data_IF_980321261643
#
_entry.id   IF_980321261643
#
_cell.length_a   1.000
_cell.length_b   1.000
_cell.length_c   1.000
_cell.angle_alpha   90.00
_cell.angle_beta   90.00
_cell.angle_gamma   90.00
#
_symmetry.space_group_name_H-M   'P 1'
#
loop_
_entity.id
_entity.type
_entity.pdbx_description
1 polymer ?
#
# COMPACT_ATOMS: atom_id res chain seq x y z
N UNK A 1 23.08 0.62 -15.68
CA UNK A 1 24.50 0.71 -15.22
C UNK A 1 25.30 -0.45 -14.74
N UNK A 2 24.28 -1.14 -14.48
CA UNK A 2 25.06 -2.20 -13.42
C UNK A 2 25.06 -3.54 -14.58
N UNK A 3 23.95 -3.69 -15.55
CA UNK A 3 23.81 -4.42 -16.56
C UNK A 3 25.01 -4.58 -17.95
N UNK A 4 25.29 -3.39 -17.90
CA UNK A 4 26.22 -2.77 -18.77
C UNK A 4 27.44 -3.02 -18.00
N UNK A 5 28.01 -3.06 -17.67
CA UNK A 5 29.42 -3.54 -16.81
C UNK A 5 28.97 -5.08 -16.70
N UNK A 6 28.44 -5.46 -16.40
CA UNK A 6 28.14 -6.85 -16.37
C UNK A 6 28.13 -7.89 -17.58
N UNK A 7 27.57 -7.28 -19.06
CA UNK A 7 27.68 -7.37 -19.89
C UNK A 7 29.30 -7.95 -20.56
N UNK A 8 30.18 -6.74 -19.91
CA UNK A 8 31.41 -7.08 -20.35
C UNK A 8 32.44 -8.04 -20.36
N UNK A 9 31.89 -8.91 -19.42
CA UNK A 9 32.23 -10.04 -18.29
C UNK A 9 31.43 -11.31 -19.19
N UNK A 10 30.17 -11.51 -19.29
CA UNK A 10 29.12 -12.26 -19.70
C UNK A 10 28.47 -12.74 -17.88
N UNK A 11 28.64 -11.44 -16.93
CA UNK A 11 28.55 -12.17 -15.33
C UNK A 11 26.76 -12.00 -15.53
N UNK A 12 26.40 -13.02 -15.11
CA UNK A 12 24.93 -13.34 -14.84
C UNK A 12 24.54 -12.44 -13.54
N UNK A 13 23.38 -11.36 -13.71
CA UNK A 13 22.55 -9.74 -12.81
C UNK A 13 21.29 -10.39 -12.50
N UNK A 14 20.79 -10.66 -11.54
CA UNK A 14 19.49 -10.67 -11.18
C UNK A 14 19.10 -9.06 -10.28
N UNK A 15 18.46 -8.94 -11.00
CA UNK A 15 17.64 -7.28 -11.00
C UNK A 15 16.54 -7.35 -9.79
N UNK A 16 16.59 -6.28 -9.01
CA UNK A 16 15.44 -6.04 -7.86
C UNK A 16 14.90 -4.86 -8.30
N UNK A 17 13.93 -4.50 -8.77
CA UNK A 17 13.61 -2.79 -9.29
C UNK A 17 12.48 -2.07 -8.63
N UNK A 18 12.20 -3.17 -8.44
CA UNK A 18 10.49 -2.54 -7.37
C UNK A 18 9.11 -3.32 -7.46
N UNK A 19 8.20 -2.40 -6.73
CA UNK A 19 6.91 -3.49 -6.65
C UNK A 19 5.87 -2.52 -6.30
N UNK A 20 4.45 -3.04 -5.52
CA UNK A 20 3.43 -2.59 -5.62
C UNK A 20 2.78 -3.61 -4.78
N UNK A 21 3.38 -3.98 -3.86
CA UNK A 21 2.52 -5.36 -2.56
C UNK A 21 1.44 -5.14 -2.34
N UNK A 22 -0.08 -5.09 -2.80
CA UNK A 22 -1.03 -5.16 -2.16
C UNK A 22 -1.16 -6.08 -0.80
N UNK A 23 -2.07 -5.56 0.23
CA UNK A 23 -2.79 -5.58 1.19
C UNK A 23 -4.31 -6.41 1.31
N UNK A 24 -4.53 -7.39 0.85
CA UNK A 24 -6.49 -7.69 0.36
C UNK A 24 -6.23 -7.77 2.12
N UNK A 25 -8.25 -7.57 2.21
CA UNK A 25 -8.63 -7.30 3.33
C UNK A 25 -10.01 -7.63 3.31
N UNK A 26 -10.71 -8.86 3.28
CA UNK A 26 -12.16 -9.17 3.04
C UNK A 26 -12.99 -8.74 4.62
N UNK A 27 -14.15 -9.31 4.03
CA UNK A 27 -15.28 -9.01 4.95
C UNK A 27 -15.31 -10.12 6.48
N UNK A 28 -14.51 -11.16 6.37
CA UNK A 28 -14.07 -12.66 6.95
C UNK A 28 -12.67 -12.10 7.86
N UNK A 29 -12.10 -10.88 7.75
CA UNK A 29 -11.07 -10.92 8.42
C UNK A 29 -11.05 -10.25 9.97
N UNK A 30 -10.51 -11.04 10.84
CA UNK A 30 -10.37 -10.20 12.21
C UNK A 30 -9.84 -9.15 12.27
N UNK A 31 -10.58 -8.36 11.93
CA UNK A 31 -10.07 -6.64 12.06
C UNK A 31 -9.01 -5.98 13.06
N UNK A 32 -8.83 -6.21 14.29
CA UNK A 32 -7.46 -6.19 15.12
C UNK A 32 -6.08 -7.14 15.03
N UNK A 33 -6.33 -7.71 13.99
CA UNK A 33 -5.00 -8.67 13.79
C UNK A 33 -4.82 -7.97 12.69
N UNK A 34 -5.24 -7.89 11.52
CA UNK A 34 -5.30 -7.18 10.12
C UNK A 34 -4.98 -5.66 10.33
N UNK A 35 -5.48 -4.82 11.08
CA UNK A 35 -4.83 -3.91 11.39
C UNK A 35 -3.19 -3.68 12.32
N UNK A 36 -3.04 -4.23 12.91
CA UNK A 36 -1.92 -4.81 14.19
C UNK A 36 -0.81 -5.10 12.81
N UNK A 37 -0.90 -5.92 12.05
CA UNK A 37 -0.29 -6.67 10.70
C UNK A 37 0.13 -5.44 9.85
N UNK A 38 -0.94 -4.99 9.87
CA UNK A 38 -0.72 -3.76 8.72
C UNK A 38 0.06 -2.40 8.96
N UNK A 39 -0.30 -2.04 10.11
CA UNK A 39 0.34 -1.14 10.99
C UNK A 39 2.03 -1.85 11.03
N UNK A 40 2.40 -2.67 11.50
CA UNK A 40 4.12 -3.31 11.38
C UNK A 40 4.32 -3.01 10.14
N UNK A 41 3.78 -4.21 9.32
CA UNK A 41 4.56 -4.27 8.01
C UNK A 41 4.31 -2.80 6.89
N UNK A 42 3.66 -1.89 7.19
CA UNK A 42 3.61 -0.60 6.41
C UNK A 42 4.60 0.63 6.99
N UNK A 43 4.47 0.60 8.30
CA UNK A 43 5.49 1.31 9.15
C UNK A 43 7.03 1.42 9.30
N UNK A 44 7.06 0.05 9.49
CA UNK A 44 8.76 -0.69 9.47
C UNK A 44 9.62 0.07 8.90
N UNK A 45 10.67 0.95 9.36
CA UNK A 45 11.26 1.70 8.47
C UNK A 45 10.66 2.59 7.69
N UNK A 46 9.38 3.10 8.12
CA UNK A 46 8.65 4.55 7.33
C UNK A 46 8.55 3.86 6.42
N UNK A 47 7.55 2.96 6.08
CA UNK A 47 7.58 2.33 5.12
C UNK A 47 8.46 1.61 3.65
N UNK A 48 9.74 2.19 4.03
CA UNK A 48 11.04 2.20 2.92
C UNK A 48 11.65 0.70 2.67
N UNK A 49 10.65 -0.03 2.24
CA UNK A 49 10.94 -1.77 2.07
C UNK A 49 10.51 -2.20 1.16
N UNK A 50 10.18 -2.65 0.66
CA UNK A 50 9.65 -3.70 -0.78
C UNK A 50 8.91 -4.43 -0.87
N UNK A 51 8.83 -5.16 0.78
CA UNK A 51 7.79 -6.21 1.65
C UNK A 51 6.69 -5.27 2.06
N UNK A 52 6.45 -4.18 2.30
CA UNK A 52 5.84 -2.96 3.13
C UNK A 52 4.20 -3.20 1.90
N UNK A 53 3.15 -3.31 2.93
CA UNK A 53 2.32 -3.37 2.25
C UNK A 53 2.13 -1.49 1.16
N UNK A 54 1.57 -1.74 0.51
CA UNK A 54 1.99 -0.31 -0.80
C UNK A 54 0.36 0.11 -0.77
N UNK A 55 -0.19 -0.47 -0.62
CA UNK A 55 -1.87 -0.39 -0.73
C UNK A 55 -2.85 -1.39 0.28
N UNK A 56 -3.54 -0.93 1.01
CA UNK A 56 -4.68 -1.60 1.25
C UNK A 56 -5.57 -1.82 0.34
N UNK A 57 -6.32 -2.77 -0.12
CA UNK A 57 -7.25 -3.27 -0.90
C UNK A 57 -8.51 -4.00 0.15
N UNK A 58 -9.73 -3.54 0.11
CA UNK A 58 -10.59 -4.23 1.06
C UNK A 58 -11.97 -4.30 0.67
N UNK A 59 -12.48 -5.05 1.51
CA UNK A 59 -14.12 -5.32 1.32
C UNK A 59 -15.19 -3.72 1.83
N UNK A 60 -15.74 -3.43 0.62
CA UNK A 60 -16.90 -2.00 1.10
C UNK A 60 -17.06 -1.61 2.36
N UNK A 61 -17.87 -3.00 2.85
CA UNK A 61 -17.91 -3.18 4.44
C UNK A 61 -17.54 -3.08 5.17
N UNK A 62 -16.38 -2.96 5.33
CA UNK A 62 -15.33 -2.95 6.38
C UNK A 62 -14.24 -2.18 6.29
N UNK A 63 -14.89 -0.94 5.47
CA UNK A 63 -13.66 -0.16 5.05
C UNK A 63 -13.31 0.70 6.63
N UNK A 64 -14.10 1.43 7.19
CA UNK A 64 -14.33 2.57 8.33
C UNK A 64 -13.92 1.89 9.25
N UNK A 65 -14.75 0.66 9.44
CA UNK A 65 -13.91 -0.54 10.99
C UNK A 65 -12.18 -0.48 10.44
N UNK A 66 -11.98 -0.90 9.46
CA UNK A 66 -10.73 -1.27 9.32
C UNK A 66 -9.63 -0.04 9.72
N UNK A 67 -9.97 1.29 9.00
CA UNK A 67 -9.46 2.42 9.10
C UNK A 67 -9.13 3.28 10.55
N UNK A 68 -10.53 2.31 11.37
CA UNK A 68 -10.34 2.83 12.67
C UNK A 68 -9.94 2.22 13.47
N UNK A 69 -9.91 0.95 12.80
CA UNK A 69 -8.53 -0.13 13.88
C UNK A 69 -7.07 0.36 13.40
N UNK A 70 -7.05 0.66 12.49
CA UNK A 70 -5.29 1.08 11.69
C UNK A 70 -5.35 2.22 12.44
N UNK A 71 -5.84 3.50 12.70
CA UNK A 71 -5.80 4.32 13.56
C UNK A 71 -5.34 4.33 14.85
N UNK A 72 -6.49 3.38 15.60
CA UNK A 72 -5.77 2.89 16.97
C UNK A 72 -4.44 2.72 16.79
N UNK A 73 -4.12 1.52 15.79
CA UNK A 73 -2.95 0.89 16.18
C UNK A 73 -1.65 1.61 15.88
N UNK A 74 -1.56 2.85 15.02
CA UNK A 74 -0.92 3.76 15.16
C UNK A 74 -0.38 4.28 16.16
N UNK A 75 -1.80 4.96 17.05
CA UNK A 75 -1.24 5.86 18.15
C UNK A 75 -1.11 4.88 19.05
N UNK A 76 -1.33 3.13 19.54
CA UNK A 76 -0.53 1.94 20.28
C UNK A 76 0.64 2.18 20.10
N UNK A 77 1.20 1.90 18.47
CA UNK A 77 2.42 1.48 18.45
C UNK A 77 3.74 2.64 18.07
N UNK A 78 3.06 3.77 17.91
CA UNK A 78 4.28 5.21 17.85
C UNK A 78 3.57 6.41 18.57
N UNK A 79 2.44 6.45 19.55
CA UNK A 79 2.26 7.61 20.54
C UNK A 79 1.78 8.15 20.03
N UNK A 80 1.26 9.26 20.72
CA UNK A 80 0.33 10.55 20.33
C UNK A 80 1.02 11.38 19.21
N UNK A 81 2.18 11.61 19.49
CA UNK A 81 3.15 12.49 18.26
C UNK A 81 4.01 11.59 17.89
N UNK A 82 3.75 11.01 16.65
CA UNK A 82 4.90 10.10 15.85
C UNK A 82 6.52 10.83 15.40
N UNK A 83 6.22 12.01 15.63
CA UNK A 83 7.61 13.16 14.71
C UNK A 83 8.34 13.50 16.08
N UNK A 84 7.84 13.11 17.35
CA UNK A 84 8.90 12.98 18.80
C UNK A 84 8.75 11.81 19.10
N UNK A 85 8.78 11.31 18.77
CA UNK A 85 8.87 9.42 18.86
C UNK A 85 10.76 9.17 18.62
N UNK A 86 11.10 8.70 19.51
CA UNK A 86 12.80 8.61 19.17
C UNK A 86 13.08 7.13 18.17
N UNK A 87 12.15 6.22 18.76
CA UNK A 87 11.58 5.07 17.74
C UNK A 87 11.76 4.63 16.26
N UNK A 88 10.90 6.06 15.73
CA UNK A 88 10.01 6.48 14.45
C UNK A 88 11.44 7.18 13.71
N UNK A 89 11.48 6.21 12.35
CA UNK A 89 12.57 6.48 11.88
C UNK A 89 12.24 7.77 11.04
N UNK A 90 13.01 7.93 10.34
CA UNK A 90 13.15 9.13 8.49
C UNK A 90 12.97 8.60 7.24
N UNK A 91 12.86 9.69 6.08
CA UNK A 91 12.79 9.17 5.44
C UNK A 91 14.39 9.89 4.91
N UNK A 92 15.12 8.83 4.09
CA UNK A 92 16.39 8.72 3.25
C UNK A 92 16.90 10.14 3.40
N UNK A 93 16.37 10.45 2.46
CA UNK A 93 17.35 11.75 1.75
C UNK A 93 15.71 12.73 1.31
N UNK A 94 15.63 14.06 1.37
CA UNK A 94 15.35 15.09 0.99
C UNK A 94 14.37 14.70 -0.78
N UNK A 95 15.07 14.33 -1.61
CA UNK A 95 14.57 14.42 -2.80
C UNK A 95 13.37 13.25 -2.92
N UNK A 96 13.48 12.22 -1.69
CA UNK A 96 12.21 10.99 -1.31
C UNK A 96 11.30 11.76 -0.54
N UNK A 97 11.99 12.15 0.00
CA UNK A 97 10.93 12.83 0.98
C UNK A 97 9.69 13.87 0.15
N UNK A 98 10.81 14.82 -0.38
CA UNK A 98 9.67 15.71 -0.71
C UNK A 98 8.63 14.94 -2.18
N UNK A 99 9.24 13.90 -3.03
CA UNK A 99 8.42 12.80 -3.44
C UNK A 99 7.05 12.58 -2.99
N UNK A 100 7.42 12.18 -1.84
CA UNK A 100 6.47 11.59 -0.80
C UNK A 100 5.09 12.43 -0.55
N UNK A 101 5.65 13.14 -0.29
CA UNK A 101 4.40 14.70 0.14
C UNK A 101 3.75 15.29 -1.24
N UNK A 102 4.00 14.90 -2.30
CA UNK A 102 4.02 15.20 -3.88
C UNK A 102 2.84 14.06 -3.98
N UNK A 103 2.72 13.09 -3.15
CA UNK A 103 1.85 11.73 -3.38
C UNK A 103 0.47 11.72 -2.56
N UNK A 104 0.75 12.91 -1.31
CA UNK A 104 0.03 13.27 -0.41
C UNK A 104 -1.48 14.19 -0.77
N UNK A 105 -2.64 13.77 -0.90
CA UNK A 105 -3.81 14.74 -1.52
C UNK A 105 -4.38 14.95 0.02
N UNK A 106 -4.61 15.92 0.37
CA UNK A 106 -4.69 16.74 2.05
C UNK A 106 -6.22 16.38 1.76
N UNK A 107 -7.11 15.79 0.98
CA UNK A 107 -8.27 16.26 1.13
C UNK A 107 -9.16 14.75 1.45
N UNK A 108 -7.90 13.72 1.33
CA UNK A 108 -8.42 12.12 1.36
C UNK A 108 -7.45 11.91 2.51
N UNK A 109 -6.58 12.69 3.36
CA UNK A 109 -6.11 12.02 4.46
C UNK A 109 -7.06 11.94 5.75
N UNK A 110 -6.71 11.05 5.88
CA UNK A 110 -8.00 10.87 7.42
C UNK A 110 -7.19 10.20 8.62
N UNK A 111 -5.69 9.96 8.70
CA UNK A 111 -5.18 9.89 9.76
C UNK A 111 -3.55 10.58 9.30
N UNK A 112 -2.70 10.87 10.20
CA UNK A 112 -0.95 11.33 9.95
C UNK A 112 -1.47 12.85 9.20
N UNK A 113 -0.17 13.00 8.13
CA UNK A 113 -0.46 14.08 7.09
C UNK A 113 0.70 14.72 7.68
N UNK A 114 1.19 14.80 8.67
CA UNK A 114 2.31 16.29 9.53
C UNK A 114 3.25 15.63 8.73
N UNK A 115 4.41 16.52 8.96
CA UNK A 115 5.34 16.56 8.75
C UNK A 115 6.57 17.20 8.95
N UNK A 116 7.56 16.99 9.47
CA UNK A 116 9.03 17.60 9.93
C UNK A 116 10.25 17.85 9.04
N UNK A 117 10.67 18.88 7.75
CA UNK A 117 11.07 19.01 7.06
C UNK A 117 12.53 18.61 7.14
N UNK A 118 12.94 19.78 8.80
CA UNK A 118 14.43 19.86 9.46
C UNK A 118 14.74 18.07 9.48
N UNK A 119 13.99 17.17 10.10
CA UNK A 119 14.21 15.50 10.24
C UNK A 119 13.89 14.90 9.09
N UNK A 120 13.62 15.60 8.03
CA UNK A 120 13.11 14.54 6.74
C UNK A 120 11.93 13.44 7.75
N UNK A 121 11.11 13.58 8.61
CA UNK A 121 9.91 12.64 8.90
C UNK A 121 8.69 12.86 8.63
N UNK A 122 7.86 11.97 7.97
CA UNK A 122 6.65 11.73 7.82
C UNK A 122 5.41 11.13 8.67
N UNK A 123 5.03 11.39 9.62
CA UNK A 123 4.40 10.76 10.18
C UNK A 123 3.37 9.51 9.58
N UNK A 124 2.88 8.52 10.07
CA UNK A 124 2.66 7.68 9.71
C UNK A 124 0.68 8.25 9.12
N UNK A 125 0.63 7.62 7.63
CA UNK A 125 -0.37 8.12 6.99
C UNK A 125 -1.50 7.60 6.98
N UNK A 126 -2.48 7.40 6.64
CA UNK A 126 -3.44 6.76 5.90
C UNK A 126 -4.70 7.54 5.35
N UNK A 127 -4.57 7.20 3.71
CA UNK A 127 -5.33 7.77 2.92
C UNK A 127 -7.03 6.89 2.64
N UNK A 128 -7.85 7.56 2.62
CA UNK A 128 -9.61 7.02 1.80
C UNK A 128 -9.99 7.80 0.39
N UNK A 129 -10.40 7.33 0.08
CA UNK A 129 -11.69 7.75 -1.05
C UNK A 129 -10.65 7.49 -2.26
N UNK A 130 -9.50 6.59 -2.19
CA UNK A 130 -8.32 6.56 -3.60
C UNK A 130 -8.70 5.48 -4.63
N UNK A 131 -8.62 6.23 -5.86
CA UNK A 131 -8.58 5.80 -6.74
C UNK A 131 -7.31 5.33 -7.46
N UNK A 132 -7.28 4.41 -8.72
CA UNK A 132 -6.22 4.10 -9.29
C UNK A 132 -5.41 5.19 -10.29
N UNK A 133 -6.38 6.51 -10.80
CA UNK A 133 -5.84 7.49 -10.78
C UNK A 133 -5.23 8.28 -9.90
N UNK A 134 -5.15 8.19 -8.64
CA UNK A 134 -4.77 9.20 -7.95
C UNK A 134 -2.89 9.13 -8.05
N UNK A 135 -1.95 9.53 -7.91
CA UNK A 135 -0.70 10.26 -7.85
C UNK A 135 0.00 9.31 -6.89
N UNK A 136 -0.70 8.87 -5.56
CA UNK A 136 -0.24 7.48 -4.72
C UNK A 136 -0.28 6.56 -5.21
N UNK A 137 -1.07 5.95 -6.31
CA UNK A 137 -1.35 4.98 -7.03
C UNK A 137 -0.69 4.52 -8.28
N UNK A 138 0.33 5.77 -8.67
CA UNK A 138 0.93 5.66 -10.29
C UNK A 138 2.52 5.21 -9.45
N UNK A 139 3.23 4.94 -9.08
CA UNK A 139 4.11 4.56 -8.55
C UNK A 139 4.51 3.55 -7.19
N UNK A 140 5.52 2.55 -7.12
CA UNK A 140 5.52 2.43 -5.46
C UNK A 140 5.80 3.64 -4.70
N UNK A 141 5.19 3.54 -3.56
CA UNK A 141 5.22 4.48 -2.39
C UNK A 141 6.81 4.59 -2.17
N UNK A 142 6.89 3.65 -1.15
CA UNK A 142 8.24 3.66 -0.51
C UNK A 142 8.16 4.45 0.72
N UNK A 143 6.98 5.00 1.36
CA UNK A 143 7.15 5.46 2.85
C UNK A 143 5.98 5.36 3.60
N UNK A 144 5.78 6.21 4.36
CA UNK A 144 4.74 5.88 5.60
C UNK A 144 3.00 6.07 5.20
N UNK A 145 2.95 5.92 4.19
CA UNK A 145 1.67 6.53 3.46
C UNK A 145 0.65 5.22 2.95
N UNK A 146 -0.27 5.09 3.34
CA UNK A 146 -1.15 4.08 3.40
C UNK A 146 -2.46 4.44 2.90
N UNK A 147 -2.60 4.24 1.37
CA UNK A 147 -3.76 4.39 0.48
C UNK A 147 -4.44 3.21 0.98
N UNK A 148 -6.22 3.34 1.44
CA UNK A 148 -6.86 2.54 1.55
C UNK A 148 -7.94 2.33 0.58
N UNK A 149 -7.78 1.39 -1.14
CA UNK A 149 -8.84 1.21 -1.83
C UNK A 149 -9.97 0.36 -1.25
N UNK A 150 -11.37 0.39 -2.03
CA UNK A 150 -12.37 -0.29 -1.54
C UNK A 150 -12.89 -1.01 -2.87
N UNK A 151 -13.31 -2.54 -2.58
CA UNK A 151 -13.66 -3.34 -3.97
C UNK A 151 -15.14 -4.03 -3.23
N UNK A 152 -15.88 -4.08 -3.92
CA UNK A 152 -17.64 -4.69 -3.81
C UNK A 152 -17.68 -5.97 -4.00
N UNK A 153 -17.50 -6.95 -3.26
CA UNK A 153 -17.40 -8.44 -3.07
C UNK A 153 -18.77 -8.95 -3.92
N UNK A 154 -20.04 -7.99 -3.62
CA UNK A 154 -21.32 -8.43 -4.52
C UNK A 154 -20.91 -8.24 -6.33
N UNK A 155 -20.53 -7.43 -6.49
CA UNK A 155 -20.15 -6.89 -7.91
C UNK A 155 -19.20 -8.27 -8.69
N UNK A 156 -18.53 -9.04 -7.90
CA UNK A 156 -17.31 -9.94 -8.32
C UNK A 156 -18.16 -10.84 -8.11
N UNK A 157 -19.02 -11.02 -6.97
CA UNK A 157 -19.44 -12.62 -7.15
C UNK A 157 -20.77 -12.45 -8.28
N UNK A 158 -21.42 -11.65 -8.66
CA UNK A 158 -22.51 -11.37 -9.53
C UNK A 158 -21.51 -11.54 -11.42
N UNK A 159 -20.21 -10.76 -11.28
CA UNK A 159 -19.67 -11.17 -12.42
C UNK A 159 -19.10 -12.61 -12.56
N UNK A 160 -18.34 -12.75 -11.59
CA UNK A 160 -18.23 -14.63 -11.59
C UNK A 160 -19.88 -15.30 -12.02
N UNK A 161 -20.44 -15.21 -11.67
CA UNK A 161 -21.94 -16.18 -12.07
C UNK A 161 -22.62 -15.69 -13.71
N UNK A 162 -22.26 -14.30 -13.48
CA UNK A 162 -22.60 -14.21 -15.23
C UNK A 162 -21.76 -14.68 -16.26
N UNK A 163 -20.55 -14.66 -15.64
CA UNK A 163 -19.43 -15.48 -16.79
C UNK A 163 -19.85 -16.84 -17.22
N UNK A 164 -20.59 -17.43 -17.68
CA UNK A 164 -21.11 -18.66 -17.84
C UNK A 164 -19.90 -18.98 -19.24
N UNK A 165 -19.28 -20.01 -19.48
CA UNK A 165 -17.38 -20.20 -20.03
C UNK A 165 -18.23 -20.91 -21.24
N UNK A 166 -18.81 -19.83 -21.95
CA UNK A 166 -19.49 -19.78 -23.32
C UNK A 166 -18.54 -19.33 -24.15
N UNK A 167 -17.55 -19.57 -24.23
CA UNK A 167 -16.34 -19.07 -25.11
C UNK A 167 -16.39 -17.97 -26.42
N UNK A 168 -16.30 -16.62 -26.10
CA UNK A 168 -15.16 -15.77 -26.52
C UNK A 168 -14.58 -14.94 -25.78
N UNK A 169 -13.35 -14.74 -25.50
CA UNK A 169 -12.23 -13.82 -24.78
C UNK A 169 -12.33 -12.64 -25.29
N UNK A 170 -13.08 -11.82 -25.64
CA UNK A 170 -12.54 -10.56 -25.56
C UNK A 170 -11.50 -9.49 -24.68
N UNK A 171 -10.27 -9.60 -25.03
CA UNK A 171 -9.35 -9.07 -24.07
C UNK A 171 -9.68 -7.84 -23.11
N UNK A 172 -9.33 -8.89 -21.67
CA UNK A 172 -10.30 -7.95 -20.55
C UNK A 172 -8.65 -6.63 -20.89
N UNK A 173 -9.61 -5.40 -20.22
CA UNK A 173 -8.50 -4.31 -19.97
C UNK A 173 -8.02 -4.80 -18.66
N UNK A 174 -6.51 -4.94 -18.77
CA UNK A 174 -5.83 -5.29 -17.82
C UNK A 174 -6.20 -4.46 -16.57
N UNK A 175 -6.59 -5.05 -15.74
CA UNK A 175 -6.48 -4.74 -14.10
C UNK A 175 -6.79 -5.78 -13.17
N UNK A 176 -8.30 -6.48 -13.54
CA UNK A 176 -8.57 -6.83 -12.19
C UNK A 176 -8.18 -8.33 -11.95
N UNK A 177 -8.03 -9.43 -13.16
CA UNK A 177 -8.35 -10.65 -12.99
C UNK A 177 -6.96 -11.18 -12.33
N UNK A 178 -6.10 -10.59 -12.61
CA UNK A 178 -4.71 -11.77 -12.08
C UNK A 178 -4.60 -11.54 -11.41
N UNK A 179 -5.15 -10.80 -10.22
CA UNK A 179 -5.13 -10.13 -9.07
C UNK A 179 -5.60 -11.37 -8.04
N UNK A 180 -6.19 -11.85 -7.86
CA UNK A 180 -7.08 -13.14 -7.16
C UNK A 180 -6.24 -13.89 -7.26
N UNK A 181 -5.68 -14.94 -8.22
CA UNK A 181 -5.13 -16.27 -8.26
C UNK A 181 -3.54 -15.83 -7.41
N UNK A 182 -3.18 -14.80 -7.30
CA UNK A 182 -1.75 -14.64 -6.89
C UNK A 182 -2.32 -14.52 -4.94
N UNK A 183 -3.45 -14.01 -4.93
CA UNK A 183 -3.65 -13.39 -3.28
C UNK A 183 -3.81 -14.59 -2.25
N UNK A 184 -4.37 -16.10 -3.09
CA UNK A 184 -4.61 -16.92 -2.59
C UNK A 184 -3.39 -17.50 -1.67
N UNK A 185 -2.36 -17.37 -2.38
CA UNK A 185 -1.01 -18.22 -2.32
C UNK A 185 -0.22 -18.01 -0.86
N UNK A 186 -0.92 -16.83 -0.62
CA UNK A 186 -0.14 -15.97 0.19
C UNK A 186 -0.73 -15.87 2.23
N UNK A 187 -1.35 -16.74 2.25
CA UNK A 187 -1.95 -16.92 3.60
C UNK A 187 -1.37 -17.82 4.69
#
# INVERSE_FOLDING_TARGET
EVLRSAAEYLTPVTLELGGTSPCIVDATAKLPLAARRIVFGKYLNCGQTCVAPDYVLCDVRIRDRLVEAIRAEISRQFGADPLQNPDYGKIINEKHFHRLLGLMDAEKIVCGGQYDEKTLRITPTVMMDVDWSDAVMGEEIFGPILPVVTYNAYDTEKSIAQNDFSGEVSEPQAAAGDFVDWAIHCV
#
